data_IF_018006721842
#
_entry.id   IF_018006721842
#
_cell.length_a   1.000
_cell.length_b   1.000
_cell.length_c   1.000
_cell.angle_alpha   90.00
_cell.angle_beta   90.00
_cell.angle_gamma   90.00
#
_symmetry.space_group_name_H-M   'P 1'
#
loop_
_entity.id
_entity.type
_entity.pdbx_description
1 polymer ?
#
# COMPACT_ATOMS: atom_id res chain seq x y z
N UNK A 1 -12.69 19.80 18.69
CA UNK A 1 -12.58 18.77 19.29
C UNK A 1 -11.92 18.77 20.59
N UNK A 2 -12.53 17.99 21.51
CA UNK A 2 -11.44 18.31 22.89
C UNK A 2 -11.55 16.44 23.13
N UNK A 3 -10.56 15.68 23.41
CA UNK A 3 -9.99 14.40 23.37
C UNK A 3 -8.65 14.35 23.47
N UNK A 4 -8.35 13.22 24.40
CA UNK A 4 -6.95 12.97 24.62
C UNK A 4 -6.31 12.40 23.32
N UNK A 5 -6.70 11.89 22.35
CA UNK A 5 -6.59 11.59 20.44
C UNK A 5 -5.78 12.94 20.22
N UNK A 6 -6.49 14.11 20.58
CA UNK A 6 -5.94 15.15 19.47
C UNK A 6 -4.83 15.86 20.59
N UNK A 7 -4.73 15.33 22.13
CA UNK A 7 -3.76 16.24 22.90
C UNK A 7 -2.77 15.34 22.73
N UNK A 8 -2.48 13.91 22.06
CA UNK A 8 -1.29 13.09 21.74
C UNK A 8 -0.86 13.82 20.95
N UNK A 9 -2.01 14.01 20.02
CA UNK A 9 -1.38 14.44 18.29
C UNK A 9 -0.39 15.83 19.03
N UNK A 10 -1.15 16.35 19.71
CA UNK A 10 -0.38 17.97 19.78
C UNK A 10 0.69 17.65 20.88
N UNK A 11 1.07 16.84 21.38
CA UNK A 11 1.79 16.59 22.26
C UNK A 11 3.44 15.72 21.48
N UNK A 12 2.96 15.03 20.91
CA UNK A 12 4.03 14.29 20.08
C UNK A 12 4.66 15.40 18.57
N UNK A 13 4.24 16.26 18.16
CA UNK A 13 4.47 17.89 17.65
C UNK A 13 5.08 18.49 18.73
N UNK A 14 5.31 19.14 20.00
CA UNK A 14 5.72 19.63 21.05
C UNK A 14 6.76 18.47 21.43
N UNK A 15 6.80 17.78 21.91
CA UNK A 15 7.66 17.27 22.57
C UNK A 15 8.81 16.14 21.76
N UNK A 16 8.81 16.52 20.19
CA UNK A 16 9.62 15.82 19.19
C UNK A 16 9.73 14.55 19.45
N UNK A 17 8.12 14.12 19.14
CA UNK A 17 7.73 12.32 19.47
C UNK A 17 7.70 12.26 18.10
N UNK A 18 7.00 11.01 17.63
CA UNK A 18 6.95 10.34 16.51
C UNK A 18 5.53 9.54 16.96
N UNK A 19 4.20 9.79 16.37
CA UNK A 19 2.84 9.02 16.47
C UNK A 19 2.34 8.61 15.07
N UNK A 20 2.09 7.09 14.94
CA UNK A 20 2.09 6.71 14.03
C UNK A 20 0.43 6.31 14.40
N UNK A 21 -0.61 6.44 13.98
CA UNK A 21 -1.57 6.29 13.87
C UNK A 21 -2.66 5.46 12.89
N UNK A 22 -3.08 4.57 13.04
CA UNK A 22 -3.77 3.71 12.40
C UNK A 22 -5.13 3.83 12.72
N UNK A 23 -6.30 4.47 11.67
CA UNK A 23 -7.37 4.84 11.72
C UNK A 23 -8.15 3.54 10.85
N UNK A 24 -8.99 2.64 11.69
CA UNK A 24 -9.21 1.47 10.96
C UNK A 24 -11.06 1.21 11.35
N UNK A 25 -11.45 0.85 10.35
CA UNK A 25 -13.25 0.45 10.54
C UNK A 25 -13.88 -0.27 8.93
N UNK A 26 -15.05 -0.32 9.47
CA UNK A 26 -15.86 -0.68 7.73
C UNK A 26 -15.52 0.42 6.95
N UNK A 27 -15.82 -0.21 5.42
CA UNK A 27 -16.07 0.96 4.58
C UNK A 27 -17.15 1.36 4.81
N UNK A 28 -16.84 3.22 4.43
CA UNK A 28 -18.10 4.24 4.94
C UNK A 28 -18.37 4.79 6.41
N UNK A 29 -17.73 3.93 6.84
CA UNK A 29 -17.86 4.67 8.62
C UNK A 29 -17.06 5.81 9.19
N UNK A 30 -16.74 6.81 7.82
CA UNK A 30 -16.19 8.36 7.95
C UNK A 30 -14.88 8.18 8.93
N UNK A 31 -13.95 6.93 8.60
CA UNK A 31 -12.39 7.05 8.95
C UNK A 31 -11.40 8.23 8.59
N UNK A 32 -11.56 8.64 7.13
CA UNK A 32 -11.12 9.61 6.37
C UNK A 32 -11.74 11.25 7.03
N UNK A 33 -12.84 11.52 7.07
CA UNK A 33 -13.41 12.32 8.11
C UNK A 33 -12.56 12.54 9.37
N UNK A 34 -12.66 11.47 10.57
CA UNK A 34 -11.80 11.90 11.36
C UNK A 34 -10.29 12.15 11.15
N UNK A 35 -9.86 11.56 9.78
CA UNK A 35 -8.33 11.91 10.15
C UNK A 35 -8.14 13.55 9.01
N UNK A 36 -9.04 13.64 8.82
CA UNK A 36 -9.17 15.43 8.13
C UNK A 36 -9.49 16.19 9.56
N UNK A 37 -9.99 15.80 10.28
CA UNK A 37 -10.29 16.76 11.22
C UNK A 37 -9.07 16.66 12.39
N UNK A 38 -8.24 15.58 12.67
CA UNK A 38 -7.06 15.24 13.48
C UNK A 38 -5.83 16.30 12.56
N UNK A 39 -5.99 16.45 11.03
CA UNK A 39 -4.89 17.38 10.60
C UNK A 39 -5.81 18.73 11.10
N UNK A 40 -6.70 18.77 10.75
CA UNK A 40 -7.53 20.26 10.74
C UNK A 40 -6.92 21.40 11.86
N UNK A 41 -7.01 19.94 13.16
CA UNK A 41 -7.00 20.52 14.69
C UNK A 41 -4.88 20.76 14.85
N UNK A 42 -4.46 20.43 13.90
CA UNK A 42 -3.22 21.46 13.59
C UNK A 42 -2.84 21.95 12.46
N UNK A 43 -3.29 22.33 11.36
CA UNK A 43 -2.87 23.24 10.68
C UNK A 43 -4.25 24.41 10.60
N UNK A 44 -5.52 24.14 11.47
CA UNK A 44 -6.51 25.23 11.21
C UNK A 44 -6.52 25.47 9.84
N UNK A 45 -6.38 25.47 8.64
CA UNK A 45 -6.75 25.78 7.46
C UNK A 45 -7.24 24.13 6.75
N UNK A 46 -7.81 24.62 6.02
CA UNK A 46 -8.55 23.22 5.33
C UNK A 46 -7.78 23.23 4.42
N UNK A 47 -7.44 24.15 3.32
CA UNK A 47 -6.32 23.79 2.31
C UNK A 47 -5.43 23.06 2.54
N UNK A 48 -4.45 23.05 3.48
CA UNK A 48 -3.85 22.85 4.20
C UNK A 48 -3.36 21.22 4.45
N UNK A 49 -4.99 21.30 5.57
CA UNK A 49 -5.16 19.83 5.50
C UNK A 49 -4.86 18.91 4.05
N UNK A 50 -6.18 19.69 2.94
CA UNK A 50 -6.57 18.86 1.94
C UNK A 50 -5.01 18.53 1.28
N UNK A 51 -3.89 19.70 1.58
CA UNK A 51 -2.44 19.19 0.82
C UNK A 51 -1.41 18.09 1.60
N UNK A 52 -2.24 17.62 2.95
CA UNK A 52 -1.58 16.76 3.91
C UNK A 52 -1.70 15.55 3.29
N UNK A 53 -2.75 15.20 2.75
CA UNK A 53 -3.20 14.18 2.46
C UNK A 53 -2.50 13.18 1.26
N UNK A 54 -1.74 12.04 1.55
CA UNK A 54 -1.39 11.22 0.36
C UNK A 54 -2.39 10.02 0.16
N UNK A 55 -2.27 9.49 -0.75
CA UNK A 55 -2.69 8.33 -1.78
C UNK A 55 -1.92 6.94 -1.83
N UNK A 56 -0.44 7.28 -2.07
CA UNK A 56 0.22 6.45 -2.73
C UNK A 56 1.30 6.82 -1.69
N UNK A 57 2.77 5.89 -1.87
CA UNK A 57 4.15 5.99 -1.51
C UNK A 57 5.00 7.05 -1.82
N UNK A 58 5.29 7.55 -3.64
CA UNK A 58 5.93 8.18 -4.08
C UNK A 58 5.57 9.81 -3.66
N UNK A 59 4.04 10.04 -3.24
CA UNK A 59 3.63 11.15 -3.05
C UNK A 59 3.84 11.67 -1.31
N UNK A 60 3.69 10.46 -0.58
CA UNK A 60 4.24 10.47 0.64
C UNK A 60 5.72 10.50 1.37
N UNK A 61 6.67 10.17 0.23
CA UNK A 61 7.92 10.78 0.11
C UNK A 61 8.59 12.15 0.13
N UNK A 62 7.51 12.51 -1.16
CA UNK A 62 7.58 14.14 -1.75
C UNK A 62 6.86 15.06 -0.39
N UNK A 63 6.24 14.44 -0.50
CA UNK A 63 5.57 15.58 0.94
C UNK A 63 6.67 15.36 2.03
N UNK A 64 7.31 14.52 2.47
CA UNK A 64 8.28 14.33 4.03
C UNK A 64 9.57 15.38 3.10
N UNK A 65 10.14 14.80 1.75
CA UNK A 65 11.27 16.00 1.68
C UNK A 65 10.84 17.23 1.00
N UNK A 66 9.44 17.43 0.98
CA UNK A 66 9.39 19.11 0.82
C UNK A 66 8.94 19.73 2.06
N UNK A 67 8.93 19.69 3.14
CA UNK A 67 8.66 19.40 4.42
C UNK A 67 9.75 20.98 4.57
N UNK A 68 8.69 21.95 4.74
CA UNK A 68 9.57 23.36 5.04
C UNK A 68 9.45 23.64 6.51
N UNK A 69 9.56 24.31 7.27
CA UNK A 69 10.11 24.46 8.24
C UNK A 69 8.74 25.04 8.84
N UNK A 70 8.15 24.28 9.47
CA UNK A 70 6.71 24.99 9.75
C UNK A 70 6.89 25.55 11.30
N UNK A 71 6.44 26.98 11.11
CA UNK A 71 6.38 27.95 12.43
C UNK A 71 4.84 27.29 13.01
N UNK A 72 5.24 26.59 14.54
CA UNK A 72 3.93 26.96 15.13
C UNK A 72 3.66 27.92 15.96
N UNK A 73 1.89 28.37 15.40
CA UNK A 73 1.43 29.57 16.33
C UNK A 73 1.34 29.42 17.72
N UNK A 74 1.29 27.99 18.53
CA UNK A 74 1.62 28.49 19.62
C UNK A 74 2.57 28.14 20.57
N UNK A 75 3.94 27.88 19.91
CA UNK A 75 5.27 27.72 20.47
C UNK A 75 6.50 28.44 19.50
N UNK A 76 5.90 29.26 19.16
CA UNK A 76 6.95 30.27 18.44
C UNK A 76 8.46 29.71 17.46
N UNK A 77 8.30 27.98 18.26
CA UNK A 77 9.82 27.24 17.42
C UNK A 77 9.20 26.91 16.11
N UNK A 78 10.31 27.36 15.71
CA UNK A 78 10.84 26.22 13.90
C UNK A 78 10.82 24.72 13.90
N UNK A 79 10.09 24.16 13.45
CA UNK A 79 10.02 22.94 13.82
C UNK A 79 10.49 22.33 12.20
N UNK A 80 11.80 21.77 12.14
CA UNK A 80 12.17 21.53 10.53
C UNK A 80 11.37 20.13 9.85
N UNK A 81 10.42 19.44 10.33
CA UNK A 81 10.17 18.28 10.28
C UNK A 81 8.52 18.81 10.25
N UNK A 82 7.65 18.26 8.43
CA UNK A 82 6.07 17.60 8.37
C UNK A 82 5.56 17.64 9.85
N UNK A 83 4.85 18.22 9.68
CA UNK A 83 3.81 18.24 11.22
C UNK A 83 2.78 16.71 11.76
N UNK A 84 2.46 16.67 10.01
CA UNK A 84 1.47 15.54 10.01
C UNK A 84 1.11 15.70 8.52
N UNK A 85 1.22 14.04 8.12
CA UNK A 85 0.18 13.36 6.72
C UNK A 85 -0.50 12.35 7.17
N UNK A 86 -1.59 12.88 6.58
CA UNK A 86 -2.68 12.00 6.34
C UNK A 86 -2.78 10.41 5.00
N UNK A 87 -2.19 9.83 5.23
CA UNK A 87 -1.76 8.63 4.09
C UNK A 87 -3.32 8.01 3.70
N UNK A 88 -4.14 8.42 3.02
CA UNK A 88 -5.54 7.47 3.13
C UNK A 88 -5.51 6.74 2.12
N UNK A 89 -6.80 5.71 2.14
CA UNK A 89 -6.81 4.32 2.11
C UNK A 89 -5.85 3.41 1.73
N UNK A 90 -4.68 3.69 3.16
CA UNK A 90 -3.23 2.54 2.77
C UNK A 90 -3.75 1.57 2.98
N UNK A 91 -4.36 0.82 3.01
CA UNK A 91 -4.44 -0.79 3.04
C UNK A 91 -5.02 -1.12 1.45
N UNK A 92 -5.44 -0.22 0.18
CA UNK A 92 -5.55 -0.47 -0.90
C UNK A 92 -3.98 -0.41 -1.91
N UNK A 93 -2.75 0.67 -1.14
CA UNK A 93 -1.52 0.90 -2.01
C UNK A 93 -0.36 -0.29 -1.02
N UNK A 94 -0.92 -0.63 0.39
CA UNK A 94 0.09 -1.41 0.91
C UNK A 94 -0.45 -2.89 0.42
N UNK A 95 -1.12 -3.04 0.31
CA UNK A 95 -1.57 -4.77 0.21
C UNK A 95 -0.42 -5.93 -0.33
N UNK A 96 -0.59 -6.39 0.30
CA UNK A 96 0.65 -7.68 0.65
C UNK A 96 0.29 -7.87 -0.75
N UNK A 97 0.07 -8.48 -1.72
CA UNK A 97 0.81 -8.74 -2.78
C UNK A 97 1.32 -7.77 -3.72
N UNK A 98 1.06 -6.57 -3.64
CA UNK A 98 1.19 -5.61 -4.49
C UNK A 98 2.86 -5.05 -3.84
N UNK A 99 3.20 -5.20 -2.78
CA UNK A 99 4.16 -4.45 -2.26
C UNK A 99 5.39 -5.69 -1.84
N UNK A 100 5.04 -7.21 -1.95
CA UNK A 100 5.83 -8.43 -2.16
C UNK A 100 7.10 -8.57 -2.87
N UNK A 101 6.89 -7.98 -4.47
CA UNK A 101 7.88 -7.56 -5.35
C UNK A 101 8.12 -6.00 -5.52
N UNK A 102 8.05 -5.00 -4.76
CA UNK A 102 8.34 -3.82 -4.86
C UNK A 102 9.80 -3.40 -4.45
N UNK A 103 10.74 -3.23 -4.93
CA UNK A 103 12.20 -2.87 -4.10
C UNK A 103 11.76 -0.85 -3.42
N UNK A 104 10.88 -0.20 -3.91
CA UNK A 104 10.53 0.93 -2.80
C UNK A 104 9.76 0.89 -1.82
N UNK A 105 9.17 -0.31 -1.56
CA UNK A 105 8.45 -1.05 -0.48
C UNK A 105 8.96 -1.49 0.40
N UNK A 106 10.27 -2.53 -0.04
CA UNK A 106 11.56 -2.80 0.99
C UNK A 106 12.19 -1.86 1.43
N UNK A 107 12.81 -0.85 0.60
CA UNK A 107 13.50 0.69 1.45
C UNK A 107 12.91 1.38 1.71
N UNK A 108 11.29 1.13 1.88
CA UNK A 108 10.40 2.55 2.83
C UNK A 108 10.40 1.61 3.95
N UNK A 109 10.25 0.05 4.36
CA UNK A 109 9.97 -0.54 5.25
C UNK A 109 11.26 -0.43 6.44
N UNK A 110 12.90 -0.35 5.22
CA UNK A 110 13.85 -0.13 6.07
C UNK A 110 14.47 1.20 6.93
N UNK A 111 13.73 2.08 5.91
CA UNK A 111 13.79 3.57 6.34
C UNK A 111 12.69 4.09 7.06
N UNK A 112 11.67 3.33 7.55
CA UNK A 112 10.39 3.62 8.27
C UNK A 112 11.39 4.39 9.78
N UNK A 113 11.84 3.48 10.14
CA UNK A 113 12.49 4.24 11.49
C UNK A 113 13.32 5.53 11.80
N UNK A 114 13.84 5.77 10.40
CA UNK A 114 14.22 7.28 10.33
C UNK A 114 13.14 8.36 9.85
N UNK A 115 11.76 8.35 9.33
CA UNK A 115 11.01 8.96 9.11
C UNK A 115 10.10 9.75 10.35
N UNK A 116 10.11 9.51 11.46
CA UNK A 116 9.89 10.06 12.49
C UNK A 116 10.92 11.44 12.74
N UNK A 117 12.13 11.28 12.04
CA UNK A 117 13.11 12.50 12.25
C UNK A 117 12.16 13.47 11.34
N UNK A 118 11.38 13.20 10.20
CA UNK A 118 11.10 14.81 8.93
C UNK A 118 9.91 14.57 9.10
N UNK A 119 8.99 13.53 9.74
CA UNK A 119 7.38 13.56 9.95
C UNK A 119 7.00 13.72 11.31
N UNK A 120 6.29 14.38 12.14
CA UNK A 120 5.96 14.34 13.82
C UNK A 120 4.77 13.29 13.42
N UNK A 121 3.99 13.03 12.60
CA UNK A 121 2.40 12.32 12.90
C UNK A 121 1.86 11.60 11.55
N UNK A 122 2.24 10.27 11.03
CA UNK A 122 1.72 9.41 10.30
C UNK A 122 0.13 9.14 10.44
N UNK A 123 -1.09 9.26 9.73
CA UNK A 123 -2.59 9.23 10.00
C UNK A 123 -2.56 8.03 8.72
N UNK A 124 -2.85 6.89 8.83
CA UNK A 124 -2.81 5.94 7.90
C UNK A 124 -4.65 5.22 8.42
N UNK A 125 -5.31 5.80 7.08
CA UNK A 125 -6.43 5.08 6.98
C UNK A 125 -6.63 3.56 6.87
N UNK A 126 -7.82 2.47 7.00
CA UNK A 126 -7.46 1.44 6.69
C UNK A 126 -8.96 0.73 6.64
N UNK A 127 -9.54 -0.54 6.11
CA UNK A 127 -10.61 -1.12 6.52
C UNK A 127 -10.10 -2.01 7.65
N UNK A 128 -8.97 -2.21 7.80
CA UNK A 128 -8.53 -3.60 9.01
C UNK A 128 -7.09 -3.48 8.99
N UNK A 129 -6.62 -2.79 10.24
CA UNK A 129 -5.75 -2.90 10.85
C UNK A 129 -4.24 -3.73 10.52
N UNK A 130 -5.15 -5.16 10.13
CA UNK A 130 -4.40 -6.64 10.19
C UNK A 130 -4.14 -6.27 8.31
N UNK A 131 -4.57 -5.61 7.48
CA UNK A 131 -3.69 -5.45 5.96
C UNK A 131 -2.53 -4.57 5.82
N UNK A 132 -2.29 -4.08 7.16
CA UNK A 132 -0.82 -3.57 7.05
C UNK A 132 0.30 -4.22 6.71
N UNK A 133 1.09 -4.77 6.16
CA UNK A 133 2.03 -5.76 6.28
C UNK A 133 2.39 -5.57 7.79
N UNK A 134 2.61 -7.13 7.86
CA UNK A 134 3.58 -7.78 9.54
C UNK A 134 4.75 -6.89 10.14
N UNK A 135 5.54 -6.16 8.85
CA UNK A 135 6.71 -5.38 8.80
C UNK A 135 6.50 -4.07 9.61
N UNK A 136 4.93 -3.54 8.74
CA UNK A 136 4.76 -2.08 9.66
C UNK A 136 4.09 -2.03 10.73
N UNK A 137 3.42 -3.43 10.96
CA UNK A 137 1.84 -3.77 11.94
C UNK A 137 2.64 -3.29 13.34
N UNK A 138 3.84 -3.66 13.72
CA UNK A 138 4.62 -3.66 15.12
C UNK A 138 5.11 -2.06 15.03
N UNK A 139 4.90 -1.05 14.08
CA UNK A 139 5.98 0.32 13.93
C UNK A 139 4.67 1.19 14.61
N UNK A 140 3.57 0.95 14.24
CA UNK A 140 2.12 1.86 14.85
C UNK A 140 2.23 1.97 16.59
N UNK A 141 1.66 3.33 16.79
CA UNK A 141 1.79 3.14 18.56
C UNK A 141 -0.02 3.63 18.93
N UNK A 142 -0.40 4.24 17.70
CA UNK A 142 -2.06 4.27 18.07
C UNK A 142 -2.75 3.51 17.35
N UNK A 143 -3.74 3.11 18.11
CA UNK A 143 -5.14 2.64 16.62
C UNK A 143 -6.71 3.53 17.43
N UNK A 144 -7.12 3.86 16.12
CA UNK A 144 -8.16 4.30 15.83
C UNK A 144 -9.58 3.44 15.61
N UNK A 145 -10.41 3.38 15.81
CA UNK A 145 -11.37 2.10 15.31
C UNK A 145 -12.55 3.28 15.11
N UNK A 146 -12.91 3.41 13.69
CA UNK A 146 -14.61 3.80 13.50
C UNK A 146 -15.42 2.75 13.21
N UNK A 147 -15.94 2.10 13.76
CA UNK A 147 -17.03 1.44 13.65
C UNK A 147 -18.69 2.06 13.25
N UNK A 148 -19.14 3.47 13.54
CA UNK A 148 -20.20 4.32 13.17
C UNK A 148 -19.60 5.33 12.77
N UNK A 149 -20.50 6.12 11.77
CA UNK A 149 -20.47 7.68 11.79
C UNK A 149 -20.17 8.46 12.50
N UNK A 150 -18.76 9.52 12.85
CA UNK A 150 -18.91 10.19 14.34
C UNK A 150 -18.69 9.65 15.49
N UNK A 151 -18.64 8.40 15.33
CA UNK A 151 -18.00 7.89 17.11
C UNK A 151 -17.07 7.41 16.79
N UNK A 152 -15.92 7.03 17.71
CA UNK A 152 -14.44 6.80 17.30
C UNK A 152 -14.27 6.35 18.88
N UNK A 153 -12.73 5.08 19.04
CA UNK A 153 -12.76 4.55 19.88
C UNK A 153 -11.25 4.75 20.11
N UNK A 154 -10.50 5.34 20.67
CA UNK A 154 -8.83 5.57 20.60
C UNK A 154 -8.12 4.25 21.72
N UNK A 155 -7.01 3.37 21.19
CA UNK A 155 -6.42 2.83 21.89
C UNK A 155 -4.82 2.53 22.05
N UNK A 156 -3.97 3.20 23.12
CA UNK A 156 -2.61 3.39 23.03
C UNK A 156 -2.23 2.13 22.33
N UNK A 157 -1.47 1.97 21.65
CA UNK A 157 -0.68 0.48 21.09
C UNK A 157 0.83 0.60 21.84
N UNK A 158 1.29 -0.95 22.42
CA UNK A 158 2.63 -1.14 23.00
C UNK A 158 2.56 -2.10 22.19
N UNK A 159 3.93 -2.51 21.71
CA UNK A 159 4.90 -3.37 21.13
C UNK A 159 6.02 -4.35 21.86
N UNK A 160 5.29 -5.10 22.43
CA UNK A 160 5.99 -6.16 24.01
C UNK A 160 6.68 -7.44 22.96
N UNK A 161 8.48 -7.24 23.43
CA UNK A 161 9.51 -8.01 22.96
C UNK A 161 9.11 -9.39 23.85
N UNK A 162 9.12 -10.71 24.06
CA UNK A 162 9.11 -11.89 24.85
C UNK A 162 10.92 -11.63 25.15
N UNK A 163 11.05 -12.26 26.43
CA UNK A 163 12.41 -12.05 26.67
C UNK A 163 13.35 -13.12 26.05
N UNK A 164 13.00 -13.80 24.73
CA UNK A 164 13.82 -14.44 23.90
C UNK A 164 13.97 -13.75 22.34
N UNK A 165 13.17 -12.39 22.45
CA UNK A 165 13.28 -11.37 21.41
C UNK A 165 12.96 -12.19 19.92
N UNK A 166 12.07 -13.75 20.54
CA UNK A 166 11.25 -14.46 18.95
C UNK A 166 9.89 -13.85 18.97
N UNK A 167 9.25 -13.46 20.20
CA UNK A 167 7.63 -12.75 19.88
C UNK A 167 7.49 -11.73 19.91
N UNK A 168 6.76 -10.50 19.14
CA UNK A 168 6.23 -9.99 19.38
C UNK A 168 4.81 -9.89 20.08
N UNK A 169 4.50 -9.42 20.79
CA UNK A 169 2.84 -9.42 21.43
C UNK A 169 2.52 -7.91 21.14
N UNK A 170 1.08 -7.41 20.94
CA UNK A 170 0.10 -5.97 20.83
C UNK A 170 -0.33 -6.18 22.19
N UNK A 171 -0.36 -5.37 22.73
CA UNK A 171 -0.83 -4.91 24.19
C UNK A 171 -1.41 -3.62 23.72
N UNK A 172 -2.86 -3.56 23.60
CA UNK A 172 -3.78 -2.59 23.11
C UNK A 172 -4.48 -1.64 25.03
N UNK A 173 -3.90 -0.71 24.85
CA UNK A 173 -4.53 0.28 26.09
C UNK A 173 -5.78 0.95 25.68
N UNK A 174 -7.59 0.86 26.28
CA UNK A 174 -8.11 1.81 26.20
C UNK A 174 -7.37 2.95 26.81
N UNK A 175 -7.91 4.57 26.20
CA UNK A 175 -8.34 5.44 26.31
C UNK A 175 -9.55 6.42 25.97
N UNK A 176 -9.88 6.53 25.33
CA UNK A 176 -11.15 7.32 25.17
C UNK A 176 -12.19 6.82 23.99
N UNK A 177 -13.30 7.06 23.85
CA UNK A 177 -14.30 7.25 22.86
C UNK A 177 -15.15 8.37 22.74
N UNK A 178 -14.84 8.72 21.55
CA UNK A 178 -15.52 9.99 21.72
C UNK A 178 -16.00 10.38 20.09
N UNK A 179 -16.61 11.63 19.79
CA UNK A 179 -17.41 12.08 19.01
C UNK A 179 -16.96 13.26 17.85
N UNK A 180 -17.20 13.09 16.88
CA UNK A 180 -16.22 13.77 15.66
C UNK A 180 -17.70 14.27 14.46
N UNK A 181 -17.62 15.74 14.43
CA UNK A 181 -19.04 16.33 13.05
C UNK A 181 -18.13 15.69 11.85
N UNK A 182 -19.48 15.63 11.01
CA UNK A 182 -18.48 16.18 9.25
C UNK A 182 -18.21 17.18 9.16
N UNK A 183 -17.26 16.86 7.96
CA UNK A 183 -16.31 17.75 7.67
C UNK A 183 -16.99 18.79 6.87
N UNK A 184 -16.56 20.15 6.17
CA UNK A 184 -17.53 20.97 5.94
C UNK A 184 -17.85 20.84 4.74
N UNK A 185 -18.74 21.08 3.38
CA UNK A 185 -19.69 20.45 2.64
C UNK A 185 -18.36 20.79 1.46
N UNK A 186 -17.53 22.21 1.43
CA UNK A 186 -17.51 22.72 0.17
C UNK A 186 -15.66 21.42 0.13
N UNK A 187 -15.20 21.44 1.50
CA UNK A 187 -14.16 20.60 1.96
C UNK A 187 -13.93 19.28 1.25
N UNK A 188 -15.32 18.97 1.54
CA UNK A 188 -16.13 17.15 1.25
C UNK A 188 -15.22 17.27 -0.01
N UNK A 189 -16.29 18.45 -0.83
CA UNK A 189 -16.30 18.73 -2.52
C UNK A 189 -14.63 18.23 -2.88
N UNK A 190 -13.65 18.94 -2.44
CA UNK A 190 -12.45 19.27 -2.66
C UNK A 190 -11.70 17.96 -2.58
N UNK A 191 -11.80 17.16 -1.22
CA UNK A 191 -11.68 15.66 -0.95
C UNK A 191 -11.97 14.80 -1.84
N UNK A 192 -13.22 14.60 -2.02
CA UNK A 192 -13.69 13.64 -2.82
C UNK A 192 -13.12 13.35 -4.43
N UNK A 193 -13.22 15.05 -4.96
CA UNK A 193 -12.15 15.48 -6.20
C UNK A 193 -11.39 14.69 -6.23
N UNK A 194 -10.47 14.69 -5.11
CA UNK A 194 -9.15 14.32 -4.92
C UNK A 194 -9.35 12.56 -5.25
N UNK A 195 -9.98 12.00 -4.27
CA UNK A 195 -10.59 10.46 -3.98
C UNK A 195 -10.95 10.20 -5.19
N UNK A 196 -11.52 10.47 -6.27
CA UNK A 196 -12.03 10.04 -7.63
C UNK A 196 -11.39 10.13 -8.56
N UNK A 197 -9.94 11.12 -8.97
CA UNK A 197 -8.54 11.14 -9.38
C UNK A 197 -8.15 9.84 -9.18
N UNK A 198 -7.80 9.67 -7.84
CA UNK A 198 -7.04 8.17 -7.53
C UNK A 198 -8.10 6.73 -7.97
N UNK A 199 -9.49 6.79 -7.18
CA UNK A 199 -10.19 5.63 -8.06
C UNK A 199 -9.80 5.74 -9.07
N UNK A 200 -10.07 6.82 -10.24
CA UNK A 200 -9.84 6.01 -11.86
C UNK A 200 -8.23 5.90 -12.06
N UNK A 201 -7.39 6.45 -11.27
CA UNK A 201 -6.20 5.30 -11.97
C UNK A 201 -5.87 3.88 -11.57
N UNK A 202 -6.76 3.42 -9.88
CA UNK A 202 -6.96 2.20 -9.70
C UNK A 202 -7.85 1.54 -10.92
N UNK A 203 -8.78 1.78 -11.12
CA UNK A 203 -9.70 1.58 -12.33
C UNK A 203 -8.76 1.25 -13.81
N UNK A 204 -8.07 2.17 -14.29
CA UNK A 204 -6.98 2.12 -15.19
C UNK A 204 -5.97 1.00 -14.99
N UNK A 205 -5.58 0.47 -13.65
CA UNK A 205 -4.52 -0.53 -13.99
C UNK A 205 -5.35 -2.13 -13.83
N UNK A 206 -6.74 -1.64 -13.14
CA UNK A 206 -7.26 -3.42 -13.04
C UNK A 206 -7.81 -3.18 -14.25
N UNK A 207 -8.15 -2.49 -15.33
CA UNK A 207 -8.74 -2.68 -16.90
C UNK A 207 -7.33 -3.38 -17.39
N UNK A 208 -5.84 -2.31 -17.21
CA UNK A 208 -4.89 -2.57 -17.78
C UNK A 208 -4.73 -4.04 -17.49
N UNK A 209 -5.05 -4.76 -15.85
CA UNK A 209 -4.03 -6.02 -15.43
C UNK A 209 -5.27 -6.63 -15.93
N UNK A 210 -6.53 -6.72 -15.92
CA UNK A 210 -7.66 -7.76 -16.92
C UNK A 210 -7.59 -7.29 -18.64
N UNK A 211 -7.16 -6.62 -18.85
CA UNK A 211 -6.30 -6.34 -20.38
C UNK A 211 -5.04 -6.70 -20.75
N UNK A 212 -4.52 -8.07 -19.66
CA UNK A 212 -3.24 -8.81 -19.71
C UNK A 212 -3.72 -9.79 -20.47
N UNK A 213 -4.68 -10.01 -20.92
CA UNK A 213 -5.46 -11.02 -22.31
C UNK A 213 -5.19 -10.37 -23.66
N UNK A 214 -4.64 -9.61 -23.36
CA UNK A 214 -4.56 -8.52 -24.76
C UNK A 214 -3.20 -9.34 -25.50
N UNK A 215 -3.01 -9.42 -26.71
CA UNK A 215 -1.81 -9.90 -27.13
C UNK A 215 -0.75 -8.51 -26.77
N UNK A 216 -0.60 -7.34 -27.49
CA UNK A 216 -0.17 -6.00 -27.40
C UNK A 216 0.28 -5.91 -26.23
N UNK A 217 -0.16 -5.98 -24.58
CA UNK A 217 0.52 -5.92 -23.80
C UNK A 217 1.29 -6.98 -23.29
N UNK A 218 0.87 -7.97 -23.61
CA UNK A 218 1.70 -9.23 -23.31
C UNK A 218 3.32 -9.18 -23.91
N UNK A 219 2.80 -8.36 -25.47
CA UNK A 219 4.36 -8.24 -26.02
C UNK A 219 5.19 -7.53 -25.43
N UNK A 220 4.49 -6.54 -24.98
CA UNK A 220 5.58 -5.28 -24.16
C UNK A 220 6.09 -5.35 -23.06
N UNK A 221 5.56 -6.76 -22.26
CA UNK A 221 6.27 -7.45 -20.52
C UNK A 221 6.73 -8.29 -21.38
N UNK A 222 6.91 -9.00 -22.31
CA UNK A 222 7.67 -10.07 -22.55
C UNK A 222 8.92 -9.66 -22.26
N UNK A 223 9.72 -10.76 -21.55
CA UNK A 223 11.28 -10.50 -21.61
C UNK A 223 11.79 -11.58 -22.25
N UNK A 224 13.00 -11.65 -22.28
CA UNK A 224 13.62 -12.36 -23.49
C UNK A 224 13.77 -13.61 -22.99
N UNK A 225 13.42 -14.52 -21.55
CA UNK A 225 13.52 -15.82 -21.33
C UNK A 225 12.16 -16.03 -21.32
N UNK A 226 11.35 -15.31 -21.48
CA UNK A 226 10.00 -15.94 -21.83
C UNK A 226 9.86 -15.90 -22.95
N UNK A 227 10.18 -15.24 -24.19
CA UNK A 227 10.08 -15.77 -25.57
C UNK A 227 11.04 -16.98 -25.92
N UNK A 228 12.15 -17.68 -25.05
CA UNK A 228 12.85 -18.79 -25.29
C UNK A 228 11.58 -19.88 -24.69
N UNK A 229 11.25 -20.00 -23.91
CA UNK A 229 10.40 -20.56 -23.12
C UNK A 229 9.12 -20.74 -23.72
N UNK A 230 8.38 -20.04 -24.65
CA UNK A 230 7.29 -20.31 -25.68
C UNK A 230 7.71 -20.98 -26.71
N UNK A 231 8.99 -20.41 -27.28
CA UNK A 231 9.73 -21.39 -28.60
C UNK A 231 9.42 -22.28 -28.45
N UNK A 232 9.98 -22.86 -26.79
CA UNK A 232 10.44 -23.85 -26.67
C UNK A 232 9.34 -25.13 -26.64
N UNK A 233 8.23 -24.56 -25.84
CA UNK A 233 6.91 -25.17 -25.68
C UNK A 233 6.83 -25.28 -26.99
N UNK A 234 6.38 -24.59 -28.27
CA UNK A 234 5.73 -24.52 -29.03
C UNK A 234 6.32 -25.68 -29.93
N UNK A 235 7.70 -25.19 -30.56
CA UNK A 235 8.41 -26.33 -31.32
C UNK A 235 8.64 -28.13 -30.11
N UNK A 236 8.86 -27.94 -29.06
CA UNK A 236 8.69 -29.23 -28.71
C UNK A 236 7.36 -30.09 -27.88
N UNK A 237 6.14 -28.89 -28.15
CA UNK A 237 4.80 -29.28 -27.38
C UNK A 237 5.16 -29.62 -25.56
N UNK A 238 3.51 -29.95 -25.31
CA UNK A 238 3.69 -29.84 -23.70
C UNK A 238 5.17 -31.00 -23.83
N UNK A 239 5.02 -29.97 -22.36
CA UNK A 239 6.83 -30.40 -21.57
C UNK A 239 6.65 -30.22 -19.63
N UNK A 240 7.12 -31.07 -19.18
CA UNK A 240 7.62 -31.19 -17.93
C UNK A 240 8.14 -29.87 -17.12
N UNK A 241 7.96 -29.57 -15.93
CA UNK A 241 8.85 -28.40 -15.57
C UNK A 241 10.22 -29.20 -15.06
N UNK A 242 10.63 -30.33 -15.16
CA UNK A 242 12.02 -30.94 -15.43
C UNK A 242 12.80 -30.49 -16.31
N UNK A 243 12.33 -31.45 -17.24
CA UNK A 243 12.32 -30.86 -18.81
C UNK A 243 12.67 -29.94 -19.30
N UNK A 244 11.47 -29.05 -19.14
CA UNK A 244 12.29 -27.49 -19.20
C UNK A 244 13.32 -26.84 -18.69
N UNK A 245 13.59 -27.34 -17.18
CA UNK A 245 14.55 -26.87 -16.59
C UNK A 245 15.94 -27.64 -17.20
N UNK A 246 16.26 -28.53 -17.48
CA UNK A 246 16.95 -29.20 -17.61
C UNK A 246 17.52 -28.81 -19.38
N UNK A 247 16.83 -28.10 -20.49
CA UNK A 247 17.49 -27.53 -21.51
C UNK A 247 17.21 -25.98 -21.33
N UNK A 248 16.47 -25.42 -20.69
CA UNK A 248 16.23 -24.03 -20.72
C UNK A 248 17.54 -23.30 -19.61
N UNK A 249 18.01 -24.46 -18.27
CA UNK A 249 18.83 -24.09 -17.26
C UNK A 249 17.68 -23.35 -16.08
N UNK A 250 18.70 -22.97 -15.19
CA UNK A 250 18.09 -23.04 -14.05
C UNK A 250 17.41 -21.86 -13.55
N UNK A 251 17.31 -20.93 -14.56
CA UNK A 251 16.00 -19.86 -14.34
C UNK A 251 14.65 -20.26 -14.89
N UNK A 252 14.52 -21.05 -15.54
CA UNK A 252 13.06 -21.53 -16.11
C UNK A 252 11.64 -21.49 -15.35
N UNK A 253 12.14 -21.64 -13.84
CA UNK A 253 10.91 -22.06 -13.05
C UNK A 253 10.20 -20.70 -12.87
N UNK A 254 11.30 -19.11 -12.28
CA UNK A 254 10.33 -18.11 -12.25
C UNK A 254 9.94 -17.42 -13.88
N UNK A 255 10.36 -17.90 -14.63
CA UNK A 255 10.25 -17.82 -16.44
C UNK A 255 8.26 -18.87 -16.36
N UNK A 256 8.21 -19.53 -16.26
CA UNK A 256 7.37 -20.55 -16.79
C UNK A 256 6.08 -19.86 -15.23
N UNK A 257 6.66 -19.52 -14.20
CA UNK A 257 5.27 -19.23 -12.75
C UNK A 257 4.76 -17.69 -13.86
N UNK A 258 5.93 -16.64 -14.11
CA UNK A 258 5.25 -15.47 -15.09
C UNK A 258 4.82 -15.77 -16.33
N UNK A 259 5.54 -16.76 -17.42
CA UNK A 259 4.40 -16.84 -18.10
C UNK A 259 2.89 -17.52 -17.74
N UNK A 260 2.88 -18.36 -16.77
CA UNK A 260 1.74 -18.89 -16.22
C UNK A 260 0.55 -17.63 -15.67
N UNK A 261 1.15 -16.99 -14.88
CA UNK A 261 0.96 -16.00 -14.41
C UNK A 261 -0.32 -14.85 -15.62
N UNK A 262 0.78 -14.83 -16.72
CA UNK A 262 -0.17 -13.98 -17.56
C UNK A 262 -0.66 -14.95 -18.87
N UNK A 263 -1.29 -15.91 -18.07
CA UNK A 263 -1.89 -16.82 -19.18
C UNK A 263 -1.20 -17.06 -20.86
N UNK A 264 -0.43 -17.11 -20.85
CA UNK A 264 0.83 -17.38 -21.65
C UNK A 264 0.86 -19.20 -22.04
N UNK A 265 0.87 -19.65 -20.86
CA UNK A 265 0.95 -21.53 -20.79
C UNK A 265 0.00 -21.74 -19.58
N UNK A 266 -0.05 -22.76 -19.99
CA UNK A 266 -1.57 -23.27 -18.50
C UNK A 266 -0.61 -24.72 -18.56
N UNK A 267 -1.14 -25.30 -17.16
CA UNK A 267 -0.89 -26.60 -16.72
C UNK A 267 -1.73 -27.84 -17.10
N UNK A 268 -1.36 -28.62 -17.87
CA UNK A 268 -2.07 -29.76 -17.69
C UNK A 268 -1.56 -31.22 -16.78
N UNK A 269 -2.87 -31.55 -16.60
CA UNK A 269 -2.61 -33.09 -15.38
C UNK A 269 -1.44 -34.45 -16.52
N UNK A 270 -0.86 -34.62 -16.40
CA UNK A 270 0.14 -35.67 -16.62
C UNK A 270 0.23 -36.95 -15.66
N UNK A 271 -0.96 -37.03 -14.75
CA UNK A 271 -0.68 -38.38 -13.98
C UNK A 271 -0.92 -37.73 -11.92
N UNK A 272 -0.73 -38.83 -11.59
CA UNK A 272 -0.95 -37.92 -9.56
C UNK A 272 0.34 -37.26 -9.62
N UNK A 273 0.11 -36.36 -9.19
CA UNK A 273 1.62 -35.52 -8.84
C UNK A 273 2.41 -34.48 -10.11
N UNK A 274 2.00 -35.00 -11.23
CA UNK A 274 2.51 -34.31 -12.19
C UNK A 274 1.64 -33.18 -13.74
N UNK A 275 2.72 -32.52 -13.66
CA UNK A 275 1.74 -31.48 -14.62
C UNK A 275 3.04 -31.25 -15.45
N UNK A 276 2.44 -31.12 -16.70
CA UNK A 276 3.40 -30.72 -18.04
C UNK A 276 2.91 -29.15 -18.26
N UNK A 277 3.51 -27.91 -19.20
CA UNK A 277 3.24 -26.80 -19.66
C UNK A 277 2.78 -26.79 -21.18
N UNK A 278 1.54 -26.55 -21.57
CA UNK A 278 1.12 -26.21 -22.89
C UNK A 278 0.77 -24.54 -23.06
N UNK A 279 1.30 -24.75 -24.53
CA UNK A 279 0.84 -23.18 -25.16
C UNK A 279 -0.65 -22.60 -25.12
N UNK A 280 -1.06 -21.27 -24.30
CA UNK A 280 -2.37 -21.17 -24.11
C UNK A 280 -2.66 -20.68 -25.70
N UNK A 281 -3.87 -20.42 -26.14
CA UNK A 281 -3.92 -19.43 -27.21
C UNK A 281 -3.48 -18.03 -26.88
N UNK A 282 -3.95 -17.64 -25.88
CA UNK A 282 -2.99 -16.39 -26.02
C UNK A 282 -1.31 -16.48 -26.28
N UNK A 283 -0.63 -17.64 -25.68
CA UNK A 283 0.66 -16.87 -25.89
C UNK A 283 0.99 -17.74 -27.65
N UNK A 284 -0.09 -18.40 -27.95
CA UNK A 284 0.38 -18.61 -29.82
C UNK A 284 -0.08 -17.59 -30.45
N UNK A 285 -0.91 -16.84 -29.78
CA UNK A 285 -1.47 -15.26 -30.64
C UNK A 285 -0.01 -14.40 -30.37
N UNK A 286 0.09 -14.12 -29.22
CA UNK A 286 1.43 -13.28 -28.70
C UNK A 286 2.34 -13.83 -29.23
N UNK A 287 3.14 -14.88 -29.77
CA UNK A 287 4.15 -15.14 -30.38
C UNK A 287 4.48 -15.21 -31.33
N UNK A 288 3.14 -15.24 -32.54
CA UNK A 288 2.86 -15.34 -33.81
C UNK A 288 2.54 -13.39 -33.89
N UNK A 289 2.18 -12.61 -33.28
CA UNK A 289 2.45 -11.46 -33.48
C UNK A 289 4.12 -10.71 -33.14
N UNK A 290 4.64 -11.16 -31.97
CA UNK A 290 5.90 -10.71 -32.21
C UNK A 290 6.90 -11.22 -33.26
N UNK A 291 6.65 -12.37 -33.77
CA UNK A 291 7.39 -12.66 -34.81
C UNK A 291 7.51 -12.14 -36.12
N UNK A 292 6.29 -11.43 -36.19
CA UNK A 292 5.56 -10.62 -37.43
C UNK A 292 5.83 -8.97 -37.57
N UNK A 293 6.18 -8.53 -36.21
CA UNK A 293 7.01 -7.26 -35.65
C UNK A 293 8.63 -7.23 -35.82
N UNK A 294 9.10 -8.63 -35.55
CA UNK A 294 10.64 -8.79 -35.54
C UNK A 294 10.93 -8.68 -36.80
#
# INVERSE_FOLDING_TARGET
MNGQLFEDIRSAIYDDGYLWIVVHGPPRSSKSTLALWAAYYIYQDWDKVLESIVFNLPTLMSRIESGSPVRWPTTNKMHMRVPLVVYDDFGVHSNKADTQHSSAWDIFKGGFDCIGTELAILLATMVNAEEATSQLQNKYNAEVTVKTKGHYKYDKVEWLQDFRGFRTRMKKTWIESGTFDPIPPEVYVKYDKMRMELTKEVFVRIKDALSMDNVDTCIRMLKPEDLILLRYIDNKGPSRHSTINDELGVKAKDTVTRCKARNLIISISDGPNHCKYEMSQLGKDVLTAYDKKT
#
